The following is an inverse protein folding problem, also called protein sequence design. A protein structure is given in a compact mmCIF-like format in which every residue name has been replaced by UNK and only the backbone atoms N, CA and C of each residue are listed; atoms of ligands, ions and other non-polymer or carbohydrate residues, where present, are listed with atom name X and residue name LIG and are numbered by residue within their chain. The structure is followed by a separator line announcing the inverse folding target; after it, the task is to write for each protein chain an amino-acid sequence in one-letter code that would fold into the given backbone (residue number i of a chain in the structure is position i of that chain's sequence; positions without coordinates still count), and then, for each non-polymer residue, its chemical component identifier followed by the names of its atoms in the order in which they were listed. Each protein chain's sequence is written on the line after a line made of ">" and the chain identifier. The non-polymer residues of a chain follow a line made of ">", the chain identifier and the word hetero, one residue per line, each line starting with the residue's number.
data_IF_463126661092
#
_entry.id   IF_463126661092
#
_cell.length_a   1.000
_cell.length_b   1.000
_cell.length_c   1.000
_cell.angle_alpha   90.00
_cell.angle_beta   90.00
_cell.angle_gamma   90.00
#
_symmetry.space_group_name_H-M   'P 1'
#
loop_
_entity.id
_entity.type
_entity.pdbx_description
1 polymer ?
#
# COMPACT_ATOMS: atom_id res chain seq x y z
N UNK A 1 6.47 18.36 -18.11
CA UNK A 1 5.07 18.06 -17.64
C UNK A 1 4.65 16.65 -18.24
N UNK A 2 3.94 15.59 -17.35
CA UNK A 2 3.78 14.48 -17.66
C UNK A 2 2.20 14.28 -17.07
N UNK A 3 1.68 12.71 -17.81
CA UNK A 3 0.65 13.25 -17.33
C UNK A 3 0.41 12.72 -16.00
N UNK A 4 1.20 12.15 -15.09
CA UNK A 4 1.42 11.98 -13.17
C UNK A 4 1.10 13.75 -12.58
N UNK A 5 2.06 14.70 -13.59
CA UNK A 5 1.74 15.90 -13.03
C UNK A 5 0.49 16.58 -13.43
N UNK A 6 -0.15 16.45 -14.75
CA UNK A 6 -1.67 16.68 -14.99
C UNK A 6 -2.90 16.73 -14.16
N UNK A 7 -2.48 14.56 -13.82
CA UNK A 7 -3.52 14.14 -12.64
C UNK A 7 -3.16 14.88 -11.21
N UNK A 8 -2.11 15.00 -10.86
CA UNK A 8 -1.70 15.32 -9.85
C UNK A 8 -2.41 17.06 -9.48
N UNK A 9 -2.37 17.87 -10.31
CA UNK A 9 -2.97 19.35 -10.33
C UNK A 9 -4.42 18.98 -10.61
N UNK A 10 -5.37 18.40 -10.84
CA UNK A 10 -6.76 18.16 -10.91
C UNK A 10 -7.38 17.36 -9.54
N UNK A 11 -6.40 16.97 -8.78
CA UNK A 11 -6.80 15.81 -7.85
C UNK A 11 -6.29 16.87 -6.36
N UNK A 12 -5.05 18.01 -6.67
CA UNK A 12 -4.95 18.73 -5.72
C UNK A 12 -5.60 18.44 -4.34
N UNK A 13 -5.80 17.95 -2.91
CA UNK A 13 -6.47 18.08 -1.65
C UNK A 13 -6.90 16.24 -1.57
N UNK A 14 -7.17 15.24 -2.84
CA UNK A 14 -7.15 14.05 -2.49
C UNK A 14 -5.96 13.24 -2.19
N UNK A 15 -5.98 12.99 -0.78
CA UNK A 15 -4.61 12.61 -0.40
C UNK A 15 -4.75 10.91 -0.62
N UNK A 16 -5.91 10.23 -1.26
CA UNK A 16 -5.61 8.87 -1.25
C UNK A 16 -4.84 9.14 -3.33
N UNK A 17 -5.06 9.45 -3.70
CA UNK A 17 -5.16 9.73 -4.88
C UNK A 17 -3.45 10.55 -5.00
N UNK A 18 -3.09 11.58 -4.12
CA UNK A 18 -1.83 12.05 -4.16
C UNK A 18 -0.43 11.09 -3.91
N UNK A 19 -0.82 10.33 -2.95
CA UNK A 19 -0.27 8.97 -2.16
C UNK A 19 -0.05 7.94 -3.76
N UNK A 20 -1.03 7.74 -3.95
CA UNK A 20 -0.81 6.89 -5.22
C UNK A 20 -0.15 7.09 -6.36
N UNK A 21 -0.51 7.87 -6.65
CA UNK A 21 0.45 9.05 -8.08
C UNK A 21 1.90 9.17 -7.15
N UNK A 22 2.24 9.27 -6.17
CA UNK A 22 3.55 9.20 -5.47
C UNK A 22 4.54 7.97 -5.74
N UNK A 23 3.68 6.77 -5.07
CA UNK A 23 3.91 5.74 -5.52
C UNK A 23 4.36 5.12 -7.20
N UNK A 24 3.60 5.42 -7.94
CA UNK A 24 3.88 5.60 -9.41
C UNK A 24 5.35 6.06 -9.71
N UNK A 25 5.11 7.41 -9.01
CA UNK A 25 6.43 7.88 -9.50
C UNK A 25 7.51 7.31 -8.59
N UNK A 26 7.76 7.33 -8.09
CA UNK A 26 9.01 6.59 -7.20
C UNK A 26 9.19 5.34 -7.81
N UNK A 27 8.63 4.42 -8.20
CA UNK A 27 8.92 2.99 -8.59
C UNK A 27 9.12 2.99 -10.55
N UNK A 28 8.46 3.92 -11.34
CA UNK A 28 8.76 4.24 -12.42
C UNK A 28 9.63 5.30 -12.99
N UNK A 29 9.97 6.53 -11.97
CA UNK A 29 10.80 7.65 -13.12
C UNK A 29 11.56 7.56 -13.18
N UNK A 30 12.78 6.73 -12.80
CA UNK A 30 14.16 6.04 -12.83
C UNK A 30 13.87 4.80 -14.06
N UNK A 31 13.07 4.17 -14.72
CA UNK A 31 12.62 3.49 -15.78
C UNK A 31 12.53 4.42 -17.11
N UNK A 32 12.35 5.66 -16.84
CA UNK A 32 12.02 6.42 -18.04
C UNK A 32 13.45 6.40 -19.10
N UNK A 33 13.82 6.19 -20.26
CA UNK A 33 14.18 6.85 -21.18
C UNK A 33 13.84 7.95 -21.34
N UNK A 34 14.57 9.02 -21.15
CA UNK A 34 14.55 10.37 -21.43
C UNK A 34 13.84 10.79 -22.76
N UNK A 35 14.63 10.07 -23.66
CA UNK A 35 14.11 10.26 -24.93
C UNK A 35 13.10 9.62 -25.54
N UNK A 36 11.82 9.28 -24.52
CA UNK A 36 10.56 8.41 -24.73
C UNK A 36 9.69 9.84 -24.73
N UNK A 37 8.54 10.43 -25.51
CA UNK A 37 7.95 11.15 -25.59
C UNK A 37 6.44 11.31 -26.43
N UNK A 38 5.60 11.42 -25.18
CA UNK A 38 3.94 11.41 -25.25
C UNK A 38 3.77 12.50 -26.66
N UNK A 39 3.24 11.73 -27.59
CA UNK A 39 2.80 12.99 -28.67
C UNK A 39 1.38 12.42 -28.94
N UNK A 40 1.04 13.27 -29.81
CA UNK A 40 -0.71 13.52 -30.44
C UNK A 40 -0.46 13.63 -31.76
N UNK A 41 -0.67 12.15 -32.71
CA UNK A 41 -0.67 11.83 -34.26
C UNK A 41 -1.57 13.19 -34.94
N UNK A 42 -1.59 13.02 -36.23
CA UNK A 42 -2.70 13.86 -36.75
C UNK A 42 -3.97 13.24 -37.05
N UNK A 43 -4.49 12.33 -36.49
CA UNK A 43 -5.37 11.51 -36.14
C UNK A 43 -6.38 11.60 -34.89
N UNK A 44 -5.44 12.59 -33.81
CA UNK A 44 -5.80 12.47 -32.54
C UNK A 44 -5.68 11.30 -31.34
N UNK A 45 -4.87 10.47 -31.65
CA UNK A 45 -4.22 9.45 -30.90
C UNK A 45 -3.34 9.59 -30.41
N UNK A 46 -3.15 9.41 -29.36
CA UNK A 46 -1.87 9.15 -28.43
C UNK A 46 -0.84 8.17 -28.41
N UNK A 47 0.35 8.34 -28.91
CA UNK A 47 1.87 7.56 -28.92
C UNK A 47 2.56 7.75 -28.21
N UNK A 48 3.63 6.77 -28.36
CA UNK A 48 4.95 7.08 -27.72
C UNK A 48 5.74 7.52 -28.56
N UNK A 49 6.73 8.48 -29.30
CA UNK A 49 7.96 8.54 -29.89
C UNK A 49 9.09 8.24 -28.97
N UNK A 50 9.94 7.18 -30.12
CA UNK A 50 10.85 6.67 -29.81
C UNK A 50 11.97 6.70 -30.85
N UNK A 51 13.00 7.41 -30.23
CA UNK A 51 14.33 7.18 -31.44
C UNK A 51 14.57 5.93 -32.07
N UNK A 52 14.91 6.10 -33.35
CA UNK A 52 15.00 4.32 -34.08
C UNK A 52 16.51 4.21 -33.46
N UNK A 53 16.32 2.94 -33.45
CA UNK A 53 17.68 1.63 -33.06
C UNK A 53 18.61 1.97 -34.37
N UNK A 54 18.00 1.88 -35.69
CA UNK A 54 18.50 1.54 -36.90
C UNK A 54 18.66 3.13 -37.43
N UNK A 55 17.89 4.40 -37.13
CA UNK A 55 18.81 5.20 -38.08
C UNK A 55 18.51 6.35 -36.99
N UNK A 56 19.27 7.09 -36.94
CA UNK A 56 19.74 8.43 -36.30
C UNK A 56 18.97 9.70 -35.72
N UNK A 57 18.34 9.76 -36.92
CA UNK A 57 17.58 10.88 -37.32
C UNK A 57 15.73 10.52 -37.60
N UNK A 58 15.63 9.29 -37.66
CA UNK A 58 14.36 8.85 -37.59
C UNK A 58 13.76 8.41 -36.18
N UNK A 59 11.66 8.64 -36.16
CA UNK A 59 11.19 8.19 -35.09
C UNK A 59 10.55 7.01 -35.31
N UNK A 60 10.38 6.12 -34.13
CA UNK A 60 9.14 5.33 -34.31
C UNK A 60 7.79 5.50 -33.37
N UNK A 61 6.61 5.83 -33.80
CA UNK A 61 5.91 5.67 -33.08
C UNK A 61 4.91 4.86 -32.86
N UNK A 62 4.77 4.02 -31.35
CA UNK A 62 4.21 3.18 -30.87
C UNK A 62 2.83 3.47 -30.44
N UNK A 63 1.74 2.59 -30.02
CA UNK A 63 0.40 2.71 -29.38
C UNK A 63 1.49 2.88 -28.09
N UNK A 64 0.52 3.52 -27.05
CA UNK A 64 0.77 3.91 -25.69
C UNK A 64 0.09 2.25 -24.92
N UNK A 65 -0.58 1.44 -25.66
CA UNK A 65 -1.35 0.26 -24.89
C UNK A 65 -0.20 -0.33 -25.01
N UNK A 66 1.35 -0.63 -25.85
CA UNK A 66 2.16 -1.02 -25.45
C UNK A 66 3.24 -1.29 -24.82
N UNK A 67 3.05 -0.18 -23.80
CA UNK A 67 3.40 0.25 -22.60
C UNK A 67 2.32 -0.02 -21.34
N UNK A 68 3.04 -0.44 -19.86
CA UNK A 68 2.70 -0.27 -18.93
C UNK A 68 1.92 1.08 -18.23
N UNK A 69 0.74 1.32 -18.12
CA UNK A 69 0.29 2.49 -17.70
C UNK A 69 1.10 2.81 -16.67
N UNK A 70 1.66 2.96 -15.89
CA UNK A 70 2.41 3.83 -14.59
C UNK A 70 3.73 4.14 -15.42
N UNK A 71 4.39 3.76 -16.26
CA UNK A 71 5.43 4.25 -17.24
C UNK A 71 5.21 5.37 -18.10
N UNK A 72 3.73 4.84 -19.00
CA UNK A 72 2.83 6.16 -19.88
C UNK A 72 2.88 7.36 -18.77
N UNK A 73 2.54 7.04 -17.88
CA UNK A 73 2.23 8.24 -16.36
C UNK A 73 3.14 8.93 -16.56
N UNK A 74 4.29 8.85 -16.47
CA UNK A 74 5.79 9.35 -16.20
C UNK A 74 6.61 9.59 -17.34
N UNK A 75 5.85 9.42 -18.48
CA UNK A 75 6.74 10.10 -19.91
C UNK A 75 6.58 11.25 -20.04
N UNK A 76 7.57 12.32 -20.54
CA UNK A 76 7.07 13.10 -20.74
C UNK A 76 6.57 13.97 -21.76
N UNK A 77 5.23 14.59 -21.89
CA UNK A 77 5.01 14.83 -23.07
C UNK A 77 5.00 16.44 -23.73
N UNK A 78 5.63 15.97 -24.89
CA UNK A 78 6.35 16.81 -26.15
C UNK A 78 5.51 17.97 -26.21
N UNK A 79 6.50 19.30 -26.08
CA UNK A 79 6.38 19.96 -25.91
C UNK A 79 5.32 21.47 -26.38
N UNK A 80 4.31 20.81 -26.04
CA UNK A 80 2.91 22.06 -26.96
C UNK A 80 2.39 22.40 -25.89
N UNK A 81 2.57 23.74 -25.01
CA UNK A 81 1.77 24.85 -24.31
C UNK A 81 0.50 24.97 -24.70
N UNK A 82 -0.02 24.08 -24.95
CA UNK A 82 -1.96 23.65 -24.66
C UNK A 82 -2.36 23.36 -24.48
N UNK A 83 -3.41 23.71 -23.50
CA UNK A 83 -4.07 23.46 -22.33
C UNK A 83 -5.35 22.38 -23.64
N UNK A 84 -5.59 22.68 -24.80
CA UNK A 84 -6.71 21.54 -25.00
C UNK A 84 -5.85 20.38 -25.88
N UNK A 85 -4.80 20.26 -26.26
CA UNK A 85 -3.61 19.24 -26.07
C UNK A 85 -3.60 18.33 -24.83
N UNK A 86 -2.87 18.88 -23.68
CA UNK A 86 -3.28 18.30 -22.17
C UNK A 86 -4.49 17.57 -22.40
N UNK A 87 -5.75 18.10 -22.37
CA UNK A 87 -6.83 17.73 -22.01
C UNK A 87 -6.96 16.21 -23.03
N UNK A 88 -6.62 16.60 -24.21
CA UNK A 88 -6.76 15.51 -25.26
C UNK A 88 -6.20 14.26 -24.66
N UNK A 89 -4.65 14.87 -24.29
CA UNK A 89 -3.41 13.68 -24.26
C UNK A 89 -4.31 12.62 -22.64
N UNK A 90 -4.81 13.43 -21.68
CA UNK A 90 -5.43 12.86 -20.62
C UNK A 90 -6.48 12.19 -21.03
N UNK A 91 -7.90 12.70 -21.81
CA UNK A 91 -8.62 11.85 -22.22
C UNK A 91 -8.74 10.56 -22.81
N UNK A 92 -7.06 10.84 -23.70
CA UNK A 92 -6.95 9.47 -24.52
C UNK A 92 -6.43 8.22 -23.17
N UNK A 93 -5.93 8.99 -22.98
CA UNK A 93 -5.01 8.29 -21.21
C UNK A 93 -5.81 7.38 -20.98
N UNK A 94 -7.15 8.13 -20.09
CA UNK A 94 -8.53 7.65 -19.67
C UNK A 94 -8.83 6.90 -20.23
N UNK A 95 -9.14 7.13 -21.46
CA UNK A 95 -10.06 5.84 -22.20
C UNK A 95 -9.67 4.41 -22.15
N UNK A 96 -7.71 4.31 -22.61
CA UNK A 96 -7.56 2.96 -22.29
C UNK A 96 -7.25 2.43 -20.77
N UNK A 97 -6.99 3.07 -19.83
CA UNK A 97 -6.32 3.16 -18.78
C UNK A 97 -7.32 3.18 -17.23
N UNK A 98 -8.27 3.98 -17.39
CA UNK A 98 -9.38 4.62 -16.31
C UNK A 98 -9.28 2.88 -15.60
N UNK A 99 -9.51 1.96 -15.88
CA UNK A 99 -10.30 0.99 -14.89
C UNK A 99 -9.05 0.15 -14.31
N UNK A 100 -7.68 0.58 -15.12
CA UNK A 100 -6.12 -0.11 -14.32
C UNK A 100 -6.12 1.28 -13.02
N UNK A 101 -6.17 2.38 -13.73
CA UNK A 101 -6.14 3.50 -12.45
C UNK A 101 -6.73 3.06 -11.35
N UNK A 102 -8.27 2.96 -11.10
CA UNK A 102 -9.11 2.90 -10.32
C UNK A 102 -8.87 1.64 -9.36
N UNK A 103 -8.77 0.35 -10.26
CA UNK A 103 -7.99 -1.02 -9.63
C UNK A 103 -6.87 -0.44 -8.93
N UNK A 104 -5.98 0.10 -9.12
CA UNK A 104 -4.74 0.18 -8.44
C UNK A 104 -4.96 1.70 -7.47
N UNK A 105 -5.83 2.28 -7.22
CA UNK A 105 -6.19 3.43 -6.01
C UNK A 105 -7.33 2.34 -5.55
N UNK A 106 -7.90 1.37 -5.41
CA UNK A 106 -8.40 0.72 -4.45
C UNK A 106 -7.35 -0.47 -3.89
N UNK A 107 -6.41 -0.58 -4.62
CA UNK A 107 -5.27 -1.74 -3.78
C UNK A 107 -4.77 -0.32 -2.95
N UNK A 108 -4.40 0.53 -3.01
CA UNK A 108 -3.68 1.15 -2.27
C UNK A 108 -4.35 1.70 -1.13
N UNK A 109 -5.77 2.27 -1.33
CA UNK A 109 -6.50 2.10 0.24
C UNK A 109 -6.56 1.11 1.05
N UNK A 110 -6.32 -0.41 0.40
CA UNK A 110 -6.30 -1.69 0.83
C UNK A 110 -5.16 -1.74 1.94
N UNK A 111 -3.94 -1.03 0.94
CA UNK A 111 -2.51 -1.18 2.34
C UNK A 111 -2.35 -0.26 3.10
N UNK A 112 -3.55 1.08 2.85
CA UNK A 112 -3.72 1.63 4.09
C UNK A 112 -4.34 1.11 5.16
N UNK A 113 -5.28 0.40 4.66
CA UNK A 113 -5.90 -1.13 5.90
C UNK A 113 -5.62 -1.74 6.22
N UNK A 114 -4.76 -2.41 5.61
CA UNK A 114 -3.44 -3.21 5.96
C UNK A 114 -2.40 -2.66 7.24
N UNK A 115 -2.09 -1.47 6.95
CA UNK A 115 -1.06 -0.58 8.37
C UNK A 115 -1.54 -0.45 9.79
N UNK A 116 -3.36 -0.47 9.48
CA UNK A 116 -3.71 0.25 10.64
C UNK A 116 -3.67 -0.94 11.08
N UNK A 117 -4.33 -2.10 10.69
CA UNK A 117 -4.75 -3.70 11.15
C UNK A 117 -3.57 -4.30 11.67
N UNK A 118 -2.24 -4.05 11.12
CA UNK A 118 -1.07 -4.35 11.56
C UNK A 118 -0.73 -3.76 12.93
N UNK A 119 -1.11 -2.91 13.26
CA UNK A 119 -0.67 -1.71 14.19
C UNK A 119 -1.82 -2.27 15.25
N UNK A 120 -2.94 -2.37 15.01
CA UNK A 120 -4.09 -2.78 16.11
C UNK A 120 -3.80 -4.11 16.15
N UNK A 121 -3.52 -5.13 15.97
CA UNK A 121 -3.25 -6.43 16.15
C UNK A 121 -2.02 -6.65 16.91
N UNK A 122 -0.99 -5.91 17.06
CA UNK A 122 0.14 -5.58 18.28
C UNK A 122 -0.19 -4.92 19.35
N UNK A 123 -0.73 -3.94 18.74
CA UNK A 123 -1.53 -3.04 20.45
C UNK A 123 -2.56 -4.67 20.97
N UNK A 124 -3.47 -4.96 20.33
CA UNK A 124 -4.68 -5.77 21.15
C UNK A 124 -3.49 -7.02 21.56
N UNK A 125 -2.62 -7.32 21.56
CA UNK A 125 -1.60 -8.84 21.78
C UNK A 125 -0.86 -7.90 22.85
N UNK A 126 -0.26 -6.77 22.85
CA UNK A 126 0.43 -6.14 23.57
C UNK A 126 -0.53 -5.76 25.26
N UNK A 127 -1.46 -5.32 24.62
CA UNK A 127 -2.40 -5.01 25.50
C UNK A 127 -3.40 -5.57 26.58
N UNK A 128 -3.30 -7.02 25.70
CA UNK A 128 -3.97 -8.60 26.56
C UNK A 128 -2.66 -9.10 27.32
N UNK A 129 -1.61 -9.02 27.01
CA UNK A 129 -0.57 -9.66 27.97
C UNK A 129 -0.15 -8.15 29.35
N UNK A 130 -0.28 -7.07 28.75
CA UNK A 130 -0.22 -6.26 29.99
C UNK A 130 -1.39 -6.49 30.87
N UNK A 131 -2.04 -6.53 30.86
CA UNK A 131 -4.17 -6.66 31.07
C UNK A 131 -3.24 -8.49 32.18
N UNK A 132 -3.05 -9.22 31.83
CA UNK A 132 -2.87 -10.37 31.98
C UNK A 132 -1.89 -10.36 33.25
N UNK A 133 -0.61 -9.68 33.16
CA UNK A 133 0.49 -9.21 33.96
C UNK A 133 -0.44 -8.52 35.43
N UNK A 134 -1.03 -7.01 34.85
CA UNK A 134 -2.13 -6.67 35.80
C UNK A 134 -3.04 -7.14 36.78
N UNK A 135 -3.78 -8.49 36.28
CA UNK A 135 -4.63 -9.14 36.87
C UNK A 135 -4.09 -10.02 37.27
N UNK A 136 -2.95 -10.60 36.78
CA UNK A 136 -1.78 -11.32 38.25
C UNK A 136 -2.06 -10.88 39.25
N UNK A 137 -0.76 -9.67 39.27
CA UNK A 137 -0.36 -9.09 40.48
C UNK A 137 -1.59 -8.39 41.27
N UNK A 138 -2.84 -8.23 40.98
CA UNK A 138 -3.63 -7.50 41.56
C UNK A 138 -4.92 -9.29 42.56
N UNK A 139 -4.74 -9.99 41.11
CA UNK A 139 -5.04 -11.48 42.14
C UNK A 139 -4.58 -11.84 42.82
N UNK A 140 -2.90 -11.82 43.05
CA UNK A 140 -2.17 -12.36 44.03
C UNK A 140 -2.19 -11.73 45.42
N UNK A 141 -2.36 -10.21 45.36
CA UNK A 141 -2.65 -9.04 46.28
C UNK A 141 -4.61 -9.81 46.98
N UNK A 142 -4.71 -9.65 46.55
CA UNK A 142 -6.27 -10.45 46.95
C UNK A 142 -6.45 -11.52 47.69
N UNK A 143 -5.73 -12.95 47.01
CA UNK A 143 -5.53 -13.98 47.39
C UNK A 143 -4.86 -13.64 48.85
N UNK A 144 -3.75 -12.92 49.28
CA UNK A 144 -3.15 -12.75 49.88
C UNK A 144 -3.85 -11.62 51.33
N UNK A 145 -4.64 -11.03 51.28
CA UNK A 145 -5.44 -9.74 51.97
C UNK A 145 -6.23 -10.43 52.18
N UNK A 146 -7.62 -11.43 51.32
CA UNK A 146 -8.63 -11.12 51.79
C UNK A 146 -8.90 -12.72 52.34
N UNK A 147 -9.32 -13.67 53.55
CA UNK A 147 -9.91 -14.82 53.45
C UNK A 147 -11.02 -15.22 52.72
N UNK A 148 -10.87 -16.14 51.53
CA UNK A 148 -11.46 -16.64 51.10
C UNK A 148 -11.51 -17.76 51.32
N UNK A 149 -12.44 -18.99 50.99
CA UNK A 149 -13.12 -19.80 51.26
C UNK A 149 -12.02 -20.40 49.94
N UNK A 150 -11.55 -21.96 50.13
CA UNK A 150 -10.78 -22.72 49.85
C UNK A 150 -11.32 -22.84 48.18
N UNK A 151 -12.49 -22.99 48.15
CA UNK A 151 -13.08 -23.69 46.76
C UNK A 151 -12.91 -22.38 46.17
N UNK A 152 -13.41 -21.03 46.43
CA UNK A 152 -13.37 -19.55 45.64
C UNK A 152 -11.34 -19.53 45.22
N UNK A 153 -10.34 -19.90 46.45
CA UNK A 153 -9.40 -19.25 46.33
C UNK A 153 -8.59 -20.45 45.26
N UNK A 154 -8.76 -21.73 45.04
CA UNK A 154 -8.45 -22.51 44.27
C UNK A 154 -8.87 -21.81 42.73
N UNK A 155 -10.25 -21.81 42.85
CA UNK A 155 -11.21 -21.56 41.55
C UNK A 155 -10.42 -20.13 40.80
N UNK A 156 -9.88 -18.86 41.61
CA UNK A 156 -9.32 -17.67 41.27
C UNK A 156 -7.92 -18.05 40.79
N UNK A 157 -7.22 -19.07 41.87
CA UNK A 157 -5.43 -19.30 41.39
C UNK A 157 -5.59 -20.11 39.82
N UNK A 158 -6.69 -20.88 39.46
CA UNK A 158 -6.53 -21.67 37.94
C UNK A 158 -6.65 -21.04 37.40
N UNK A 159 -7.73 -19.88 37.62
CA UNK A 159 -8.13 -18.88 36.41
C UNK A 159 -7.24 -18.02 36.41
N UNK A 160 -6.89 -17.42 37.03
CA UNK A 160 -5.06 -16.85 36.24
C UNK A 160 -4.20 -17.27 36.26
N UNK A 161 -3.98 -18.30 36.25
CA UNK A 161 -2.72 -19.55 35.72
C UNK A 161 -3.28 -19.90 34.28
N UNK A 162 -4.39 -19.97 33.97
CA UNK A 162 -5.58 -20.25 32.85
C UNK A 162 -4.85 -18.49 31.55
N UNK A 163 -5.22 -17.53 32.20
CA UNK A 163 -5.25 -16.58 31.76
C UNK A 163 -4.30 -16.30 31.44
N UNK A 164 -3.13 -16.19 32.11
CA UNK A 164 -1.33 -15.63 32.00
C UNK A 164 -1.16 -16.74 31.17
N UNK A 165 -1.49 -17.98 30.67
CA UNK A 165 -0.90 -19.07 29.70
C UNK A 165 -1.64 -18.51 28.27
N UNK A 166 -2.99 -18.25 28.31
CA UNK A 166 -3.35 -17.52 27.27
C UNK A 166 -2.85 -16.27 26.53
N UNK A 167 -2.32 -15.47 27.09
CA UNK A 167 -1.59 -14.16 26.77
C UNK A 167 -0.30 -14.25 26.61
N UNK A 168 0.42 -15.36 27.13
CA UNK A 168 1.49 -16.05 26.86
C UNK A 168 1.62 -16.61 25.09
N UNK A 169 0.49 -17.35 25.59
CA UNK A 169 0.14 -18.18 23.94
C UNK A 169 0.08 -16.84 22.44
N UNK A 170 -0.38 -15.74 22.82
CA UNK A 170 -0.51 -14.49 22.10
C UNK A 170 0.08 -13.97 21.66
N UNK A 171 0.97 -13.84 22.70
CA UNK A 171 2.66 -13.04 22.58
C UNK A 171 3.55 -13.56 21.84
N UNK A 172 3.42 -15.08 22.24
CA UNK A 172 4.67 -16.37 21.05
C UNK A 172 3.77 -16.38 19.56
N UNK A 173 2.86 -16.45 19.66
CA UNK A 173 2.14 -16.11 18.30
C UNK A 173 2.05 -14.82 17.51
N UNK A 174 2.05 -13.98 18.33
CA UNK A 174 2.78 -12.58 17.62
C UNK A 174 2.81 -12.13 16.03
N UNK A 175 4.04 -12.95 15.97
CA UNK A 175 5.03 -13.01 14.75
C UNK A 175 3.63 -13.28 13.73
N UNK A 176 3.09 -14.79 13.77
CA UNK A 176 2.49 -15.37 12.90
C UNK A 176 1.13 -15.08 12.82
N UNK A 177 0.37 -14.24 13.87
CA UNK A 177 -0.64 -13.75 13.56
C UNK A 177 -0.55 -12.17 12.39
N UNK A 178 0.93 -11.35 12.89
CA UNK A 178 1.02 -10.53 11.98
C UNK A 178 0.98 -10.67 10.55
N UNK A 179 2.06 -11.75 10.13
CA UNK A 179 2.40 -12.49 8.96
C UNK A 179 1.20 -12.71 8.76
N UNK A 180 -0.10 -13.34 8.97
CA UNK A 180 -1.36 -13.76 8.54
C UNK A 180 -2.25 -12.83 7.56
N UNK A 181 -1.60 -11.59 8.87
CA UNK A 181 -2.61 -10.06 7.91
C UNK A 181 -1.95 -9.70 7.20
N UNK A 182 -0.95 -9.73 7.06
CA UNK A 182 -0.38 -9.18 5.72
C UNK A 182 -0.67 -10.43 4.89
N UNK A 183 -0.17 -11.33 4.92
CA UNK A 183 -0.74 -12.71 3.70
C UNK A 183 -2.26 -12.20 3.04
N UNK A 184 -3.07 -12.24 3.98
CA UNK A 184 -4.52 -11.85 3.75
C UNK A 184 -5.09 -10.53 2.65
N UNK A 185 -4.10 -9.61 3.49
CA UNK A 185 -4.04 -8.48 2.46
C UNK A 185 -3.50 -8.67 1.20
N UNK A 186 -1.98 -8.92 1.13
CA UNK A 186 -1.62 -8.93 -0.35
C UNK A 186 -2.20 -9.88 -1.12
N UNK A 187 -3.15 -10.68 -0.71
CA UNK A 187 -3.60 -12.03 -1.96
C UNK A 187 -4.81 -11.07 -2.36
N UNK A 188 -5.36 -10.19 -1.51
CA UNK A 188 -6.45 -9.13 -2.32
C UNK A 188 -5.75 -8.30 -3.76
N UNK A 189 -4.78 -8.05 -3.50
CA UNK A 189 -4.07 -6.90 -4.08
C UNK A 189 -3.91 -7.33 -5.86
N UNK A 190 -4.95 -7.07 -6.27
CA UNK A 190 -4.83 -7.24 -7.96
C UNK A 190 -3.66 -6.67 -8.79
N UNK A 191 -3.68 -5.48 -8.66
CA UNK A 191 -2.58 -4.34 -9.29
C UNK A 191 -1.22 -5.95 -9.30
N UNK A 192 -0.80 -6.41 -10.81
CA UNK A 192 0.47 -7.27 -10.52
C UNK A 192 2.08 -6.43 -9.99
N UNK A 193 2.23 -5.49 -10.86
CA UNK A 193 3.04 -4.80 -10.50
C UNK A 193 3.69 -4.37 -8.70
N UNK A 194 2.18 -3.50 -8.34
CA UNK A 194 2.04 -3.07 -7.32
C UNK A 194 2.26 -4.32 -5.86
N UNK A 195 1.91 -5.20 -6.28
CA UNK A 195 1.70 -6.61 -6.07
C UNK A 195 3.38 -6.95 -5.20
N UNK A 196 3.64 -7.55 -6.58
CA UNK A 196 5.61 -7.44 -6.67
C UNK A 196 6.05 -6.70 -5.89
N UNK A 197 5.77 -5.18 -5.94
CA UNK A 197 6.38 -4.04 -4.87
C UNK A 197 6.42 -4.60 -3.52
N UNK A 198 5.02 -4.15 -3.18
CA UNK A 198 4.48 -4.69 -1.81
C UNK A 198 5.23 -6.19 -1.02
N UNK A 199 5.50 -7.36 -1.81
CA UNK A 199 6.15 -8.39 -1.46
C UNK A 199 7.56 -8.18 -0.85
N UNK A 200 8.30 -7.24 -1.78
CA UNK A 200 9.42 -6.88 -1.36
C UNK A 200 9.44 -5.93 -0.71
N UNK A 201 8.63 -5.15 0.17
CA UNK A 201 8.44 -4.52 2.00
C UNK A 201 7.74 -5.69 2.63
N UNK A 202 7.57 -6.93 2.37
CA UNK A 202 6.88 -7.81 3.59
C UNK A 202 7.88 -7.46 4.77
N UNK A 203 8.89 -7.16 4.37
CA UNK A 203 9.95 -7.63 6.04
C UNK A 203 9.61 -6.45 6.49
N UNK A 204 9.34 -5.29 5.80
CA UNK A 204 8.80 -3.45 6.49
C UNK A 204 7.48 -3.92 7.26
N UNK A 205 6.28 -4.47 6.91
CA UNK A 205 5.34 -4.47 6.85
C UNK A 205 5.24 -5.64 8.49
N UNK A 206 5.77 -6.77 8.47
CA UNK A 206 6.09 -7.57 9.65
C UNK A 206 6.47 -6.55 10.75
N UNK A 207 7.53 -5.86 10.52
CA UNK A 207 7.87 -4.91 11.44
C UNK A 207 7.75 -3.36 11.61
N UNK A 208 6.10 -2.94 11.04
CA UNK A 208 6.09 -1.60 10.71
C UNK A 208 5.18 -1.18 12.17
N UNK A 209 5.76 -0.26 12.65
CA UNK A 209 5.78 0.56 13.81
C UNK A 209 4.37 1.84 13.60
N UNK A 210 3.85 2.66 13.72
CA UNK A 210 3.08 3.56 13.80
C UNK A 210 4.26 4.50 14.29
N UNK A 211 4.84 5.74 13.59
CA UNK A 211 5.96 6.89 14.30
C UNK A 211 4.50 7.66 14.61
N UNK A 212 4.16 7.90 15.88
CA UNK A 212 3.35 9.38 16.76
C UNK A 212 4.21 10.54 16.24
#
# INVERSE_FOLDING_TARGET
>A
MTILDLLSRMNTGNNSMEKALEIIKDDFISLINDNYELVVNEKKELNVKIPSLEKRDEYVYDSITEYPYPLVMCMRIQEVKNVEVYNLILSRFMEFYKDKLDLFLKDVNSVDKLKENIVRTKRHIDNTTYASIFVGVIGAIILCVFKLSETVRYMSILGIILFFIFALILQVTKENQVKKVIDAYLSIIKTEWYKKELYKQYAFFCNFIEQE
#
